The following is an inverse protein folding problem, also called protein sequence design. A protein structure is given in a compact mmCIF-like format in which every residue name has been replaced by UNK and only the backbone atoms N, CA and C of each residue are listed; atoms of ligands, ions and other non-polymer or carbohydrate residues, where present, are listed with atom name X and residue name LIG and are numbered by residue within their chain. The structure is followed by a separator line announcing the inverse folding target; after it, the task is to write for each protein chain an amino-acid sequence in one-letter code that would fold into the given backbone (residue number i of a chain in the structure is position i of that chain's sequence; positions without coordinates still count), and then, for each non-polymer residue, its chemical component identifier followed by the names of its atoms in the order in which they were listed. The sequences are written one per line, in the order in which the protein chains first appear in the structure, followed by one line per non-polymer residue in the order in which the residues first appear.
data_IF_596890946330
#
_entry.id   IF_596890946330
#
_cell.length_a   1.000
_cell.length_b   1.000
_cell.length_c   1.000
_cell.angle_alpha   90.00
_cell.angle_beta   90.00
_cell.angle_gamma   90.00
#
_symmetry.space_group_name_H-M   'P 1'
#
loop_
_entity.id
_entity.type
_entity.pdbx_description
1 polymer ?
#
# COMPACT_ATOMS: atom_id res chain seq x y z
N UNK A 1 -24.97 7.23 26.44
CA UNK A 1 -24.32 7.59 25.47
C UNK A 1 -22.87 7.60 25.94
N UNK A 2 -21.90 6.63 25.31
CA UNK A 2 -20.73 6.57 25.19
C UNK A 2 -20.22 7.77 24.93
N UNK A 3 -19.19 8.25 25.30
CA UNK A 3 -18.23 9.45 24.55
C UNK A 3 -16.78 8.86 24.24
N UNK A 4 -16.21 9.68 23.08
CA UNK A 4 -15.11 9.22 22.86
C UNK A 4 -14.34 10.90 22.48
N UNK A 5 -13.21 10.67 23.16
CA UNK A 5 -12.41 12.03 22.46
C UNK A 5 -11.75 11.94 21.66
N UNK A 6 -11.58 12.67 20.34
CA UNK A 6 -10.71 12.36 19.04
C UNK A 6 -10.57 13.36 18.18
N UNK A 7 -9.81 13.23 17.40
CA UNK A 7 -9.27 14.43 16.39
C UNK A 7 -10.42 14.15 15.29
N UNK A 8 -11.55 14.89 14.90
CA UNK A 8 -12.59 14.73 13.61
C UNK A 8 -11.67 14.38 12.09
N UNK A 9 -11.75 13.18 11.15
CA UNK A 9 -11.19 13.58 10.27
C UNK A 9 -12.26 14.05 9.46
N UNK A 10 -13.64 14.54 9.42
CA UNK A 10 -14.28 15.32 8.69
C UNK A 10 -14.36 16.45 8.75
N UNK A 11 -14.15 17.04 10.02
CA UNK A 11 -14.25 18.76 10.14
C UNK A 11 -12.45 19.17 10.62
N UNK A 12 -11.76 17.99 10.66
CA UNK A 12 -10.18 18.41 11.20
C UNK A 12 -10.23 18.98 12.50
N UNK A 13 -11.49 19.46 13.48
CA UNK A 13 -11.46 19.97 14.60
C UNK A 13 -10.92 18.97 15.70
N UNK A 14 -10.18 19.11 16.65
CA UNK A 14 -9.02 18.84 17.07
C UNK A 14 -9.38 18.50 18.63
N UNK A 15 -9.10 17.44 19.54
CA UNK A 15 -9.58 17.09 20.88
C UNK A 15 -11.08 17.28 20.96
N UNK A 16 -11.97 16.94 19.96
CA UNK A 16 -13.71 16.81 19.93
C UNK A 16 -14.05 15.58 20.32
N UNK A 17 -15.40 16.03 21.12
CA UNK A 17 -16.24 14.94 21.54
C UNK A 17 -17.30 14.13 20.72
N UNK A 18 -17.06 12.81 20.56
CA UNK A 18 -17.90 12.00 19.52
C UNK A 18 -19.13 11.13 20.13
N UNK A 19 -20.09 11.28 20.29
CA UNK A 19 -21.28 9.91 20.20
C UNK A 19 -20.72 9.01 19.92
N UNK A 20 -20.59 8.24 20.67
CA UNK A 20 -20.56 6.71 19.90
C UNK A 20 -21.55 5.66 20.30
N UNK A 21 -22.15 5.46 18.78
CA UNK A 21 -23.83 4.58 18.98
C UNK A 21 -23.62 3.35 18.69
N UNK A 22 -22.33 2.65 18.07
CA UNK A 22 -21.93 1.23 18.32
C UNK A 22 -20.80 0.85 18.37
N UNK A 23 -20.41 -0.69 18.64
CA UNK A 23 -18.89 -0.65 18.59
C UNK A 23 -19.14 -2.50 18.39
N UNK A 24 -18.02 -2.86 17.49
CA UNK A 24 -17.80 -4.19 17.11
C UNK A 24 -16.74 -4.66 16.94
N UNK A 25 -16.33 -5.82 18.13
CA UNK A 25 -14.92 -6.59 17.85
C UNK A 25 -14.97 -7.14 16.40
N UNK A 26 -13.63 -7.19 15.97
CA UNK A 26 -13.36 -7.56 14.82
C UNK A 26 -12.10 -8.44 14.84
N UNK A 27 -10.63 -7.76 15.93
CA UNK A 27 -9.93 -8.88 16.05
C UNK A 27 -9.64 -8.51 17.69
N UNK A 28 -8.89 -9.54 17.92
CA UNK A 28 -8.18 -9.93 19.47
C UNK A 28 -6.71 -10.31 19.42
N UNK A 29 -5.89 -9.46 20.16
CA UNK A 29 -4.67 -9.28 20.02
C UNK A 29 -4.31 -9.84 21.54
N UNK A 30 -2.86 -10.46 21.78
CA UNK A 30 -2.66 -11.22 23.04
C UNK A 30 -3.42 -11.74 23.98
N UNK A 31 -4.72 -12.51 23.80
CA UNK A 31 -5.44 -13.21 24.08
C UNK A 31 -6.42 -12.20 25.04
N UNK A 32 -6.13 -11.23 25.15
CA UNK A 32 -7.06 -10.35 25.96
C UNK A 32 -7.46 -8.34 25.04
N UNK A 33 -6.09 -8.21 24.29
CA UNK A 33 -6.32 -7.26 23.72
C UNK A 33 -7.54 -6.99 22.49
N UNK A 34 -8.81 -6.55 22.68
CA UNK A 34 -9.57 -6.71 21.96
C UNK A 34 -9.54 -4.84 20.87
N UNK A 35 -9.82 -5.11 19.63
CA UNK A 35 -9.99 -4.35 18.63
C UNK A 35 -11.43 -4.17 18.15
N UNK A 36 -12.13 -2.64 18.12
CA UNK A 36 -13.40 -2.21 17.63
C UNK A 36 -13.03 -1.01 16.72
N UNK A 37 -14.30 -1.56 15.69
CA UNK A 37 -14.77 -0.54 15.33
C UNK A 37 -15.92 -0.26 15.89
N UNK A 38 -15.98 1.02 15.90
CA UNK A 38 -16.92 2.40 16.53
C UNK A 38 -17.43 3.27 16.04
N UNK A 39 -18.88 3.21 15.33
CA UNK A 39 -19.14 4.55 14.69
C UNK A 39 -20.31 5.31 15.55
N UNK A 40 -19.43 6.35 15.52
CA UNK A 40 -19.29 7.84 15.86
C UNK A 40 -19.73 8.85 15.78
N UNK A 41 -20.44 9.57 16.32
CA UNK A 41 -21.17 11.06 15.31
C UNK A 41 -19.82 12.27 15.92
N UNK A 42 -19.34 13.04 15.53
CA UNK A 42 -18.47 14.28 15.77
C UNK A 42 -19.97 15.25 16.13
N UNK A 43 -19.66 15.35 17.65
CA UNK A 43 -20.55 17.01 18.07
C UNK A 43 -20.29 17.91 17.34
N UNK A 44 -19.28 18.51 16.84
CA UNK A 44 -19.12 19.61 16.22
C UNK A 44 -19.78 19.63 14.88
N UNK A 45 -19.12 18.89 13.74
CA UNK A 45 -19.65 18.77 12.54
C UNK A 45 -21.35 18.00 12.40
N UNK A 46 -21.30 17.14 13.08
CA UNK A 46 -22.33 16.24 13.08
C UNK A 46 -22.17 15.09 11.91
N UNK A 47 -21.07 15.01 11.56
CA UNK A 47 -20.93 13.93 10.94
C UNK A 47 -20.26 12.45 11.41
N UNK A 48 -20.35 11.40 10.63
CA UNK A 48 -19.85 9.99 11.47
C UNK A 48 -18.70 9.43 11.26
N UNK A 49 -18.18 8.78 11.75
CA UNK A 49 -16.80 7.85 11.28
C UNK A 49 -16.46 6.86 12.12
N UNK A 50 -16.41 5.82 11.57
CA UNK A 50 -15.80 4.71 12.55
C UNK A 50 -14.17 4.65 12.55
N UNK A 51 -14.11 4.81 14.02
CA UNK A 51 -12.84 4.57 14.34
C UNK A 51 -12.90 3.16 14.90
N UNK A 52 -11.32 3.22 14.58
CA UNK A 52 -10.53 2.16 15.11
C UNK A 52 -9.84 2.10 16.55
N UNK A 53 -10.41 1.34 17.74
CA UNK A 53 -9.83 1.52 18.95
C UNK A 53 -9.63 0.17 19.33
N UNK A 54 -8.40 0.56 20.57
CA UNK A 54 -7.90 -1.06 20.86
C UNK A 54 -8.14 -0.85 22.77
N UNK A 55 -8.18 -1.84 23.19
CA UNK A 55 -8.16 -1.55 24.79
C UNK A 55 -6.72 -1.39 24.99
N UNK A 56 -6.27 -0.46 26.55
CA UNK A 56 -5.33 -0.24 26.70
C UNK A 56 -4.65 -0.71 27.39
N UNK A 57 -4.92 -1.56 28.17
CA UNK A 57 -4.39 -2.19 29.16
C UNK A 57 -5.22 -3.71 29.99
N UNK A 58 -4.49 -4.46 29.89
CA UNK A 58 -5.41 -6.17 30.71
C UNK A 58 -5.91 -6.45 31.69
N UNK A 59 -5.68 -5.17 32.81
CA UNK A 59 -6.17 -4.88 33.67
C UNK A 59 -7.83 -4.61 33.36
N UNK A 60 -8.04 -4.20 32.54
CA UNK A 60 -9.26 -3.35 32.27
C UNK A 60 -10.24 -4.08 31.30
N UNK A 61 -9.51 -5.46 31.02
CA UNK A 61 -10.15 -6.71 29.90
C UNK A 61 -11.56 -7.01 30.76
N UNK A 62 -10.93 -7.78 31.57
CA UNK A 62 -12.33 -8.38 32.64
C UNK A 62 -13.83 -6.99 32.73
N UNK A 63 -13.53 -6.09 33.06
CA UNK A 63 -14.34 -5.13 33.29
C UNK A 63 -15.04 -4.39 31.98
N UNK A 64 -14.25 -4.25 30.93
CA UNK A 64 -14.82 -3.83 29.63
C UNK A 64 -15.66 -5.02 29.08
N UNK A 65 -15.27 -6.58 29.18
CA UNK A 65 -15.80 -7.32 28.69
C UNK A 65 -17.26 -7.95 29.24
N UNK A 66 -17.43 -7.64 30.66
CA UNK A 66 -18.19 -7.98 31.49
C UNK A 66 -19.77 -6.71 31.26
N UNK A 67 -19.19 -5.71 31.11
CA UNK A 67 -20.14 -4.61 31.18
C UNK A 67 -20.29 -4.23 29.68
N UNK A 68 -19.36 -4.29 28.49
CA UNK A 68 -19.37 -4.31 27.17
C UNK A 68 -19.49 -2.79 27.34
N UNK A 69 -17.96 -2.71 26.25
CA UNK A 69 -17.78 -1.19 25.94
C UNK A 69 -18.47 -0.29 25.76
N UNK A 70 -19.42 -0.28 25.35
CA UNK A 70 -20.41 1.12 25.82
C UNK A 70 -21.04 1.34 26.76
N UNK A 71 -20.93 0.81 27.76
CA UNK A 71 -21.27 0.98 29.11
C UNK A 71 -21.07 0.96 30.30
N UNK A 72 -19.50 1.49 29.50
CA UNK A 72 -18.45 1.95 30.46
C UNK A 72 -19.14 3.17 30.64
N UNK A 73 -18.42 3.51 32.17
CA UNK A 73 -18.39 4.94 32.78
C UNK A 73 -18.04 5.80 32.64
N UNK A 74 -18.02 7.29 32.22
CA UNK A 74 -17.15 8.30 31.49
C UNK A 74 -16.88 7.91 30.13
N UNK A 75 -15.61 8.71 30.18
CA UNK A 75 -15.09 9.17 27.99
C UNK A 75 -14.39 7.31 28.26
N UNK A 76 -14.85 6.91 27.05
CA UNK A 76 -14.40 5.85 26.88
C UNK A 76 -12.61 5.36 26.80
N UNK A 77 -11.86 6.76 26.08
CA UNK A 77 -10.50 7.23 26.08
C UNK A 77 -9.84 6.54 27.52
N UNK A 78 -10.37 6.53 28.67
CA UNK A 78 -10.01 5.76 29.67
C UNK A 78 -9.45 4.22 29.81
N UNK A 79 -10.35 3.44 29.14
CA UNK A 79 -10.45 2.32 28.56
C UNK A 79 -9.52 1.78 27.06
N UNK A 80 -9.52 2.64 26.72
CA UNK A 80 -9.28 2.41 24.92
C UNK A 80 -8.35 3.95 24.28
N UNK A 81 -7.31 3.32 23.59
CA UNK A 81 -6.81 4.25 22.88
C UNK A 81 -7.60 4.64 21.21
N UNK A 82 -7.36 5.64 20.41
CA UNK A 82 -8.20 5.88 18.93
C UNK A 82 -6.74 4.92 18.25
N UNK A 83 -6.84 4.32 17.46
CA UNK A 83 -5.41 3.58 16.24
C UNK A 83 -5.53 4.40 15.45
N UNK A 84 -6.65 4.67 14.87
CA UNK A 84 -7.03 5.18 13.80
C UNK A 84 -8.96 5.91 13.34
N UNK A 85 -9.10 5.31 12.11
CA UNK A 85 -9.99 5.37 11.68
C UNK A 85 -10.32 4.68 9.91
N UNK A 86 -11.83 4.53 9.90
CA UNK A 86 -11.97 4.09 8.53
C UNK A 86 -12.12 4.85 7.32
N UNK A 87 -10.80 4.66 6.23
CA UNK A 87 -11.17 5.83 5.63
C UNK A 87 -11.08 5.15 4.06
N UNK A 88 -11.11 5.52 2.84
CA UNK A 88 -10.50 5.48 1.39
C UNK A 88 -9.47 4.49 1.19
N UNK A 89 -8.67 4.72 2.56
CA UNK A 89 -7.24 4.03 2.11
C UNK A 89 -7.22 2.58 2.95
N UNK A 90 -8.22 2.33 3.43
CA UNK A 90 -9.05 0.87 3.37
C UNK A 90 -9.63 0.34 2.93
N UNK A 91 -10.01 0.73 1.66
CA UNK A 91 -10.35 0.38 0.77
C UNK A 91 -9.47 -1.08 0.22
N UNK A 92 -9.71 -2.21 -0.56
CA UNK A 92 -8.43 -3.59 -0.73
C UNK A 92 -7.67 -3.06 -1.87
N UNK A 93 -6.62 -2.95 -1.27
CA UNK A 93 -5.75 -2.50 -2.55
C UNK A 93 -4.48 -3.69 -2.84
N UNK A 94 -4.46 -3.70 -4.27
CA UNK A 94 -3.61 -4.93 -4.80
C UNK A 94 -2.38 -5.36 -4.08
N UNK A 95 -1.79 -6.50 -3.77
CA UNK A 95 -0.57 -6.42 -3.08
C UNK A 95 0.25 -6.14 -3.75
N UNK A 96 1.59 -5.78 -3.41
CA UNK A 96 2.94 -5.70 -4.48
C UNK A 96 3.32 -6.89 -4.63
N UNK A 97 4.57 -7.63 -5.73
CA UNK A 97 5.00 -8.74 -5.73
C UNK A 97 5.63 -8.76 -4.69
N UNK A 98 6.17 -10.23 -4.42
CA UNK A 98 7.03 -10.45 -3.43
C UNK A 98 8.80 -10.12 -3.59
N UNK A 99 8.97 -9.86 -2.52
CA UNK A 99 10.60 -9.70 -2.85
C UNK A 99 11.15 -8.73 -3.52
N UNK A 100 10.34 -7.41 -3.41
CA UNK A 100 10.41 -5.99 -3.53
C UNK A 100 11.60 -5.38 -2.64
N UNK A 101 12.82 -4.62 -3.41
CA UNK A 101 13.25 -3.50 -2.11
C UNK A 101 12.19 -2.70 -1.65
N UNK A 102 12.69 -2.65 -0.48
CA UNK A 102 11.31 -1.38 0.43
C UNK A 102 11.21 -0.03 -0.07
N UNK A 103 11.63 0.56 -0.93
CA UNK A 103 11.83 1.62 -1.89
C UNK A 103 10.56 1.57 -2.96
N UNK A 104 10.92 0.70 -3.47
CA UNK A 104 9.88 0.21 -4.60
C UNK A 104 8.71 -0.30 -4.03
N UNK A 105 8.45 -0.80 -3.13
CA UNK A 105 7.54 -1.68 -2.50
C UNK A 105 6.67 -0.73 -1.79
N UNK A 106 7.25 0.16 -1.41
CA UNK A 106 6.73 1.64 -0.50
C UNK A 106 5.93 2.40 -1.56
N UNK A 107 6.71 2.72 -2.73
CA UNK A 107 6.19 3.53 -3.68
C UNK A 107 4.75 2.70 -5.18
N UNK A 108 4.74 0.95 -4.97
CA UNK A 108 3.93 -0.06 -5.07
C UNK A 108 2.68 0.18 -4.74
N UNK A 109 2.32 0.66 -3.18
CA UNK A 109 1.18 0.13 -2.31
C UNK A 109 0.78 2.02 -2.37
N UNK A 110 1.75 2.95 -2.54
CA UNK A 110 0.97 3.94 -2.62
C UNK A 110 0.21 4.37 -3.92
N UNK A 111 0.64 3.72 -5.09
CA UNK A 111 0.22 3.95 -6.46
C UNK A 111 -1.20 2.86 -6.89
N UNK A 112 -1.35 2.16 -5.94
CA UNK A 112 -2.38 0.87 -5.63
C UNK A 112 -3.08 1.76 -4.43
N UNK A 113 -2.26 2.12 -3.62
CA UNK A 113 -3.75 3.12 -3.09
C UNK A 113 -4.38 4.15 -3.84
N UNK A 114 -3.89 5.30 -4.67
CA UNK A 114 -4.15 6.02 -5.17
C UNK A 114 -5.39 5.25 -6.72
N UNK A 115 -4.65 4.01 -7.02
CA UNK A 115 -5.75 3.70 -8.01
C UNK A 115 -7.16 3.20 -7.42
N UNK A 116 -6.83 2.51 -5.93
CA UNK A 116 -8.39 2.34 -5.45
C UNK A 116 -9.04 3.10 -4.95
N UNK A 117 -8.58 4.64 -5.06
CA UNK A 117 -9.73 5.84 -4.77
C UNK A 117 -9.98 6.70 -5.81
N UNK A 118 -9.55 6.23 -6.90
CA UNK A 118 -10.07 6.81 -8.46
C UNK A 118 -8.93 7.62 -8.58
N UNK A 119 -7.77 7.75 -7.67
CA UNK A 119 -6.80 9.18 -8.43
C UNK A 119 -5.52 8.60 -9.82
N UNK A 120 -6.25 8.51 -10.77
CA UNK A 120 -5.93 7.84 -12.06
C UNK A 120 -4.41 7.99 -12.39
N UNK A 121 -4.31 9.47 -12.11
CA UNK A 121 -3.41 10.10 -12.56
C UNK A 121 -2.12 9.73 -11.37
N UNK A 122 -2.37 10.26 -10.05
CA UNK A 122 -1.07 9.76 -8.95
C UNK A 122 -1.15 8.40 -8.98
N UNK A 123 -1.88 7.02 -9.32
CA UNK A 123 -1.22 5.67 -9.72
C UNK A 123 -0.37 5.33 -10.60
N UNK A 124 -1.06 6.55 -12.09
CA UNK A 124 -0.33 5.96 -13.20
C UNK A 124 1.49 6.64 -13.10
N UNK A 125 1.61 7.85 -12.01
CA UNK A 125 3.23 8.03 -12.14
C UNK A 125 3.79 7.22 -10.86
N UNK A 126 3.15 6.79 -9.74
CA UNK A 126 3.42 5.82 -9.04
C UNK A 126 4.10 4.49 -9.63
N UNK A 127 3.55 4.09 -10.38
CA UNK A 127 3.67 2.85 -11.24
C UNK A 127 4.60 3.13 -12.26
N UNK A 128 4.97 4.41 -13.25
CA UNK A 128 5.66 4.18 -13.63
C UNK A 128 7.22 4.98 -13.06
N UNK A 129 6.97 5.34 -11.62
CA UNK A 129 8.13 5.33 -10.84
C UNK A 129 8.71 4.36 -10.31
N UNK A 130 8.03 3.15 -9.73
CA UNK A 130 8.21 2.26 -9.74
C UNK A 130 9.03 0.90 -11.18
N UNK A 131 9.20 1.60 -12.37
CA UNK A 131 9.35 1.06 -13.40
C UNK A 131 10.64 2.08 -13.41
N UNK A 132 10.91 2.87 -13.33
CA UNK A 132 12.08 3.77 -13.29
C UNK A 132 13.02 3.14 -12.23
N UNK A 133 12.64 2.83 -11.12
CA UNK A 133 13.48 2.54 -9.99
C UNK A 133 13.84 0.94 -10.30
N UNK A 134 12.59 0.01 -11.02
CA UNK A 134 13.58 -1.33 -10.89
C UNK A 134 14.38 -0.94 -11.83
N UNK A 135 14.47 -0.39 -13.16
CA UNK A 135 15.38 -0.44 -14.19
C UNK A 135 16.39 0.26 -14.39
N UNK A 136 16.25 1.11 -13.28
CA UNK A 136 17.36 1.76 -13.01
C UNK A 136 18.34 0.46 -12.38
N UNK A 137 17.87 -0.12 -11.14
CA UNK A 137 18.89 -1.01 -10.44
C UNK A 137 19.18 -2.29 -11.73
N UNK A 138 18.84 -2.43 -12.90
CA UNK A 138 19.13 -3.36 -13.84
C UNK A 138 20.39 -3.02 -14.67
N UNK A 139 20.63 -1.25 -14.68
CA UNK A 139 21.62 -1.27 -15.42
C UNK A 139 23.05 -1.67 -14.62
N UNK A 140 24.45 -1.76 -15.91
CA UNK A 140 25.51 -2.10 -15.15
C UNK A 140 26.28 -0.99 -14.45
N UNK A 141 27.01 -0.87 -13.67
CA UNK A 141 27.76 0.45 -13.21
C UNK A 141 28.47 0.77 -13.80
N UNK A 142 29.44 0.17 -14.82
CA UNK A 142 30.10 0.65 -15.70
C UNK A 142 29.96 1.42 -16.72
N UNK A 143 30.22 2.21 -17.85
CA UNK A 143 29.54 2.31 -19.04
C UNK A 143 29.86 1.05 -20.16
N UNK A 144 28.44 0.42 -20.47
CA UNK A 144 29.11 -0.72 -21.32
C UNK A 144 28.38 0.06 -22.87
N UNK A 145 28.78 -1.00 -23.78
CA UNK A 145 27.98 -1.30 -25.66
C UNK A 145 26.73 0.27 -25.30
N UNK A 146 26.94 1.45 -26.32
CA UNK A 146 25.85 2.38 -26.18
C UNK A 146 24.90 2.86 -24.54
N UNK A 147 25.31 2.07 -23.76
CA UNK A 147 24.83 2.51 -22.51
C UNK A 147 25.53 4.44 -22.05
N UNK A 148 24.76 5.48 -22.30
CA UNK A 148 25.24 6.56 -21.51
C UNK A 148 24.86 7.13 -20.14
N UNK A 149 24.62 8.49 -20.13
CA UNK A 149 24.20 9.25 -18.85
C UNK A 149 22.59 9.76 -19.46
N UNK A 150 22.46 9.48 -20.94
CA UNK A 150 20.87 10.22 -20.99
C UNK A 150 19.67 8.61 -21.01
N UNK A 151 20.42 7.77 -21.53
CA UNK A 151 19.63 6.40 -21.12
C UNK A 151 19.48 6.46 -19.58
N UNK A 152 20.85 6.29 -18.79
CA UNK A 152 20.84 6.28 -17.52
C UNK A 152 19.71 6.88 -16.85
N UNK A 153 19.25 8.18 -17.23
CA UNK A 153 18.49 8.83 -16.46
C UNK A 153 16.81 8.78 -16.80
N UNK A 154 16.58 8.79 -18.51
CA UNK A 154 15.64 8.84 -19.32
C UNK A 154 14.44 7.19 -19.55
N UNK A 155 13.56 7.06 -18.79
CA UNK A 155 13.16 6.18 -18.67
C UNK A 155 12.59 5.68 -20.17
N UNK A 156 11.88 6.31 -20.65
CA UNK A 156 11.90 6.01 -22.18
C UNK A 156 12.95 5.75 -23.49
N UNK A 157 13.87 6.27 -22.91
CA UNK A 157 15.37 5.57 -24.00
C UNK A 157 16.34 4.18 -23.26
N UNK A 158 15.79 4.41 -21.31
CA UNK A 158 15.99 2.77 -21.19
C UNK A 158 15.85 1.84 -21.13
N UNK A 159 14.25 1.83 -21.45
CA UNK A 159 13.70 0.77 -21.73
C UNK A 159 13.95 0.12 -22.87
N UNK A 160 13.65 1.19 -24.06
CA UNK A 160 13.93 0.35 -25.63
C UNK A 160 15.77 -0.17 -25.60
N UNK A 161 16.64 0.83 -24.77
CA UNK A 161 17.86 -0.21 -24.34
C UNK A 161 18.30 -1.65 -23.87
N UNK A 162 17.29 -1.56 -23.16
CA UNK A 162 17.36 -2.88 -22.14
C UNK A 162 16.31 -3.91 -23.11
N UNK A 163 15.83 -3.71 -23.76
CA UNK A 163 15.49 -4.81 -24.89
C UNK A 163 16.39 -5.37 -25.85
N UNK A 164 17.16 -4.00 -26.35
CA UNK A 164 17.75 -4.02 -27.68
C UNK A 164 19.03 -5.43 -26.70
N UNK A 165 19.72 -4.89 -25.59
CA UNK A 165 20.65 -5.43 -24.76
C UNK A 165 19.89 -7.12 -23.93
N UNK A 166 18.78 -7.59 -24.47
CA UNK A 166 18.26 -9.10 -23.90
C UNK A 166 18.51 -8.60 -22.47
N UNK A 167 18.57 -7.75 -21.86
CA UNK A 167 18.19 -7.54 -20.24
C UNK A 167 16.50 -7.49 -19.56
N UNK A 168 15.69 -7.56 -20.70
CA UNK A 168 14.55 -7.30 -20.31
C UNK A 168 13.75 -8.36 -21.63
N UNK A 169 13.20 -9.28 -21.22
CA UNK A 169 12.57 -10.41 -21.89
C UNK A 169 11.38 -9.69 -23.06
N UNK A 170 11.71 -9.82 -24.42
CA UNK A 170 10.60 -9.31 -25.82
C UNK A 170 9.44 -9.36 -25.50
N UNK A 171 8.84 -10.78 -24.75
CA UNK A 171 7.36 -10.35 -24.90
C UNK A 171 6.59 -9.24 -23.46
N UNK A 172 7.50 -8.33 -22.86
CA UNK A 172 7.39 -7.64 -21.88
C UNK A 172 7.14 -6.21 -22.76
N UNK A 173 7.34 -6.12 -24.30
CA UNK A 173 7.76 -4.59 -25.20
C UNK A 173 6.58 -4.03 -25.42
N UNK A 174 5.72 -4.89 -26.28
CA UNK A 174 3.93 -4.39 -26.05
C UNK A 174 3.83 -3.80 -25.13
N UNK A 175 3.63 -4.16 -23.82
CA UNK A 175 3.19 -3.84 -22.71
C UNK A 175 3.94 -2.67 -22.12
N UNK A 176 5.29 -2.59 -22.71
CA UNK A 176 5.79 -0.89 -22.13
C UNK A 176 5.72 -0.09 -22.88
N UNK A 177 4.51 -0.20 -23.59
CA UNK A 177 4.27 1.14 -24.48
C UNK A 177 3.53 2.14 -23.65
N UNK A 178 2.75 1.26 -23.33
CA UNK A 178 1.67 2.34 -21.97
C UNK A 178 2.90 3.09 -21.08
N UNK A 179 4.32 2.80 -20.99
CA UNK A 179 4.42 3.26 -20.27
C UNK A 179 5.15 4.92 -21.12
N UNK A 180 5.09 4.92 -21.97
CA UNK A 180 5.75 5.77 -22.93
C UNK A 180 4.68 6.50 -23.73
N UNK A 181 3.30 6.24 -23.51
CA UNK A 181 2.37 6.89 -24.02
C UNK A 181 1.23 7.27 -23.02
N UNK A 182 1.00 6.21 -22.14
CA UNK A 182 0.61 7.14 -20.67
C UNK A 182 0.83 7.70 -19.67
N UNK A 183 2.06 6.47 -19.96
CA UNK A 183 3.08 7.50 -18.25
C UNK A 183 3.49 9.00 -18.74
N UNK A 184 3.56 9.21 -19.97
CA UNK A 184 3.91 10.89 -20.24
C UNK A 184 3.30 11.64 -20.15
N UNK A 185 1.81 10.93 -21.00
CA UNK A 185 0.43 11.91 -20.72
C UNK A 185 -0.03 12.12 -19.30
N UNK A 186 -0.23 11.04 -18.47
CA UNK A 186 -0.44 11.43 -17.26
C UNK A 186 0.10 12.46 -15.95
N UNK A 187 1.61 12.27 -16.21
CA UNK A 187 2.65 13.12 -15.79
C UNK A 187 2.39 14.63 -16.11
N UNK A 188 1.98 15.08 -17.29
CA UNK A 188 1.79 16.27 -17.99
C UNK A 188 0.70 16.27 -18.34
N UNK A 189 -0.44 16.01 -18.73
CA UNK A 189 -1.51 15.97 -19.15
C UNK A 189 -2.67 16.19 -18.16
N UNK A 190 -2.36 15.11 -17.33
CA UNK A 190 -3.53 14.82 -16.01
C UNK A 190 -4.60 13.96 -16.70
N UNK A 191 -4.77 12.90 -17.46
CA UNK A 191 -5.67 12.67 -18.51
C UNK A 191 -5.78 11.27 -18.44
N UNK A 192 -5.28 10.46 -17.64
CA UNK A 192 -5.19 8.90 -17.32
C UNK A 192 -6.87 8.56 -16.60
N UNK A 193 -7.61 7.65 -17.72
CA UNK A 193 -8.28 7.10 -17.20
C UNK A 193 -8.31 5.57 -16.49
N UNK A 194 -9.68 4.97 -15.56
CA UNK A 194 -8.97 3.95 -14.62
C UNK A 194 -8.49 2.81 -15.71
N UNK A 195 -8.60 2.80 -17.02
CA UNK A 195 -8.17 1.81 -17.83
C UNK A 195 -6.67 1.48 -17.90
N UNK A 196 -6.39 2.92 -18.43
CA UNK A 196 -4.95 3.17 -18.40
C UNK A 196 -4.02 3.21 -17.01
N UNK A 197 -4.70 3.87 -16.22
CA UNK A 197 -3.73 3.16 -14.95
C UNK A 197 -3.92 1.65 -14.51
N UNK A 198 -4.46 0.87 -15.17
CA UNK A 198 -4.90 -0.51 -14.80
C UNK A 198 -3.66 -1.22 -15.55
N UNK A 199 -3.95 -0.44 -17.09
CA UNK A 199 -2.49 -1.28 -17.72
C UNK A 199 -1.42 -0.73 -17.59
N UNK A 200 -0.82 0.51 -16.92
CA UNK A 200 0.11 0.66 -16.00
C UNK A 200 0.52 -0.08 -14.94
N UNK A 201 -0.55 -0.25 -14.01
CA UNK A 201 -0.28 -1.03 -13.06
C UNK A 201 -0.36 -2.99 -13.60
N UNK A 202 -0.49 -3.58 -14.51
CA UNK A 202 -0.32 -4.80 -15.18
C UNK A 202 1.11 -5.30 -15.47
N UNK A 203 1.68 -4.02 -16.32
CA UNK A 203 2.81 -3.94 -17.04
C UNK A 203 4.01 -3.83 -15.75
N UNK A 204 3.54 -2.88 -14.59
CA UNK A 204 4.67 -2.77 -13.06
C UNK A 204 4.53 -3.83 -12.98
N UNK A 205 3.46 -4.80 -12.46
CA UNK A 205 3.34 -5.72 -11.78
C UNK A 205 3.94 -7.03 -12.37
N UNK A 206 4.05 -7.52 -13.53
CA UNK A 206 4.73 -8.39 -14.54
C UNK A 206 5.68 -7.98 -14.58
N UNK A 207 6.69 -6.47 -14.53
CA UNK A 207 8.14 -6.32 -14.44
C UNK A 207 8.71 -6.55 -13.07
N UNK A 208 7.93 -6.24 -11.96
CA UNK A 208 8.85 -6.30 -10.56
C UNK A 208 8.86 -7.92 -10.54
N UNK A 209 7.63 -8.76 -11.28
CA UNK A 209 7.75 -10.18 -10.86
C UNK A 209 8.97 -10.76 -11.07
N UNK A 210 9.03 -10.29 -12.68
CA UNK A 210 10.14 -10.46 -13.39
C UNK A 210 11.57 -10.74 -12.78
N UNK A 211 11.88 -9.04 -12.36
CA UNK A 211 13.23 -8.59 -12.06
C UNK A 211 13.54 -9.02 -10.76
N UNK A 212 12.36 -9.29 -9.74
CA UNK A 212 12.42 -9.48 -8.28
C UNK A 212 11.95 -10.94 -7.80
N UNK A 213 10.87 -11.12 -8.10
CA UNK A 213 10.02 -12.47 -7.58
C UNK A 213 10.33 -13.71 -8.23
N UNK A 214 10.73 -13.58 -9.13
CA UNK A 214 10.93 -14.98 -10.40
C UNK A 214 12.13 -15.44 -9.81
N UNK A 215 13.36 -14.82 -9.46
CA UNK A 215 14.42 -14.88 -9.72
C UNK A 215 14.70 -15.33 -8.00
N UNK A 216 14.34 -14.74 -7.08
CA UNK A 216 13.97 -15.01 -5.76
C UNK A 216 13.89 -16.12 -5.76
N UNK A 217 11.95 -16.90 -5.79
CA UNK A 217 11.29 -18.23 -5.62
C UNK A 217 12.52 -18.85 -6.64
N UNK A 218 13.29 -18.84 -7.48
CA UNK A 218 14.64 -19.93 -7.91
C UNK A 218 15.37 -20.09 -6.91
N UNK A 219 15.77 -18.83 -6.31
CA UNK A 219 16.99 -19.23 -5.18
C UNK A 219 16.91 -19.91 -4.59
N UNK A 220 15.61 -19.59 -3.75
CA UNK A 220 14.94 -20.19 -2.90
C UNK A 220 14.88 -21.76 -3.46
N UNK A 221 14.47 -22.34 -4.17
CA UNK A 221 13.98 -23.23 -4.55
C UNK A 221 15.37 -24.23 -4.71
N UNK A 222 16.24 -23.62 -5.35
CA UNK A 222 17.99 -24.64 -5.25
C UNK A 222 18.32 -24.17 -4.04
N UNK A 223 18.03 -23.45 -3.52
CA UNK A 223 18.72 -23.86 -2.27
C UNK A 223 18.31 -24.71 -1.02
N UNK A 224 16.65 -24.74 -0.52
CA UNK A 224 15.84 -26.27 -0.46
C UNK A 224 16.65 -27.50 -1.02
N UNK A 225 16.65 -27.53 -2.62
CA UNK A 225 17.35 -28.55 -3.18
C UNK A 225 18.67 -28.74 -2.42
N UNK A 226 19.56 -28.07 -2.43
CA UNK A 226 20.96 -28.19 -1.71
C UNK A 226 20.90 -29.20 -0.18
N UNK A 227 20.20 -28.30 0.70
CA UNK A 227 19.87 -28.81 1.86
C UNK A 227 19.46 -30.16 2.01
N UNK A 228 18.60 -30.38 1.34
CA UNK A 228 17.98 -32.05 1.48
C UNK A 228 18.95 -32.89 1.18
N UNK A 229 19.93 -32.55 -0.16
CA UNK A 229 20.71 -33.32 -0.11
C UNK A 229 22.01 -33.33 0.58
N UNK A 230 21.88 -32.66 1.52
CA UNK A 230 23.24 -32.52 2.67
C UNK A 230 22.69 -33.12 4.32
N UNK A 231 21.06 -33.40 4.42
CA UNK A 231 20.66 -34.04 5.49
C UNK A 231 20.61 -35.74 4.42
N UNK A 232 20.90 -36.33 3.58
CA UNK A 232 20.85 -37.59 3.36
C UNK A 232 22.32 -38.14 3.48
#
# INVERSE_FOLDING_TARGET
MSELVANCPRCASKHITFDVDSAKIYRQEYGWQNWYEAFSTCRHCAHSTIFLLAEKVESNYEQVHRSGLLNMNGALNHYIDVRGFVSLKDVATIKPPQFLPASIEAVFIEGSTCLAVGCFNAAGTMFRLCVDMATKGMLPANDFSGLNSKIRRDLGLRLPWLFQEGLLNESLRELSTCIKDDGNDGAHAGTLTSDDANELLDFTSILLERIYTEPERLRQASQRRIERRFLK
#
